data_IF_825149189415
#
_entry.id   IF_825149189415
#
_cell.length_a   1.000
_cell.length_b   1.000
_cell.length_c   1.000
_cell.angle_alpha   90.00
_cell.angle_beta   90.00
_cell.angle_gamma   90.00
#
_symmetry.space_group_name_H-M   'P 1'
#
loop_
_entity.id
_entity.type
_entity.pdbx_description
1 polymer ?
#
# COMPACT_ATOMS: atom_id res chain seq x y z
N UNK A 1 -16.55 -46.97 -7.24
CA UNK A 1 -15.21 -46.72 -7.43
C UNK A 1 -14.26 -46.60 -8.50
N UNK A 2 -14.39 -45.57 -8.77
CA UNK A 2 -12.91 -44.26 -8.07
C UNK A 2 -12.65 -43.43 -8.67
N UNK A 3 -13.11 -42.30 -8.78
CA UNK A 3 -11.90 -41.23 -9.18
C UNK A 3 -10.97 -40.96 -10.41
N UNK A 4 -10.84 -40.33 -11.12
CA UNK A 4 -10.24 -38.92 -10.55
C UNK A 4 -10.63 -38.06 -12.00
N UNK A 5 -11.68 -36.64 -11.47
CA UNK A 5 -11.57 -36.03 -12.36
C UNK A 5 -10.35 -34.90 -12.05
N UNK A 6 -9.23 -34.76 -13.39
CA UNK A 6 -8.17 -34.31 -13.21
C UNK A 6 -8.26 -33.05 -12.92
N UNK A 7 -8.42 -31.75 -12.16
CA UNK A 7 -8.38 -30.54 -11.42
C UNK A 7 -7.14 -30.00 -12.50
N UNK A 8 -7.66 -29.36 -13.48
CA UNK A 8 -6.83 -28.30 -13.72
C UNK A 8 -7.58 -26.67 -13.62
N UNK A 9 -7.97 -26.28 -12.16
CA UNK A 9 -7.74 -25.15 -12.41
C UNK A 9 -6.94 -24.82 -12.27
N UNK A 10 -6.87 -23.72 -13.49
CA UNK A 10 -5.28 -23.40 -13.61
C UNK A 10 -5.54 -22.07 -13.05
N UNK A 11 -4.72 -22.07 -11.67
CA UNK A 11 -4.96 -20.95 -10.54
C UNK A 11 -3.51 -19.87 -11.42
N UNK A 12 -4.39 -19.31 -12.57
CA UNK A 12 -4.02 -18.39 -12.72
C UNK A 12 -3.29 -17.17 -11.63
N UNK A 13 -2.12 -17.31 -11.27
CA UNK A 13 -1.37 -16.80 -10.32
C UNK A 13 -1.20 -15.38 -10.80
N UNK A 14 -2.16 -14.66 -10.49
CA UNK A 14 -2.04 -12.92 -11.37
C UNK A 14 -1.01 -12.82 -10.28
N UNK A 15 0.45 -12.26 -11.04
CA UNK A 15 0.87 -11.63 -10.21
C UNK A 15 0.47 -10.13 -10.37
N UNK A 16 -0.05 -9.68 -9.48
CA UNK A 16 -0.33 -8.05 -9.38
C UNK A 16 0.75 -7.30 -9.60
N UNK A 17 1.30 -6.58 -10.40
CA UNK A 17 2.19 -5.67 -9.88
C UNK A 17 2.15 -5.27 -8.60
N UNK A 18 3.15 -5.74 -7.54
CA UNK A 18 3.33 -4.63 -6.74
C UNK A 18 4.12 -3.52 -6.60
N UNK A 19 3.72 -2.26 -6.17
CA UNK A 19 4.36 -1.19 -6.96
C UNK A 19 5.52 -1.13 -6.55
N UNK A 20 6.48 -0.90 -7.52
CA UNK A 20 7.99 -1.33 -8.09
C UNK A 20 8.58 -0.57 -7.16
N UNK A 21 8.39 0.41 -6.50
CA UNK A 21 9.02 1.65 -6.32
C UNK A 21 8.45 2.66 -5.27
N UNK A 22 9.45 3.53 -4.42
CA UNK A 22 8.83 4.17 -3.41
C UNK A 22 7.14 5.08 -3.29
N UNK A 23 6.18 5.41 -2.68
CA UNK A 23 5.37 6.09 -3.05
C UNK A 23 5.61 7.60 -2.98
N UNK A 24 7.01 7.80 -2.67
CA UNK A 24 7.08 9.39 -2.31
C UNK A 24 8.85 9.41 -2.47
N UNK A 25 9.07 10.82 -2.72
CA UNK A 25 10.20 11.21 -3.14
C UNK A 25 11.35 11.98 -1.94
N UNK A 26 10.59 12.28 -0.97
CA UNK A 26 10.87 12.83 -0.07
C UNK A 26 10.51 12.24 1.31
N UNK A 27 11.54 12.06 2.80
CA UNK A 27 11.25 11.56 3.92
C UNK A 27 10.35 12.02 4.34
N UNK A 28 8.88 11.84 4.79
CA UNK A 28 7.42 12.09 5.08
C UNK A 28 8.12 12.45 7.01
N UNK A 29 9.54 12.25 7.51
CA UNK A 29 9.51 12.20 9.03
C UNK A 29 10.10 13.94 8.92
N UNK A 30 11.53 13.71 8.10
CA UNK A 30 12.90 15.14 7.93
C UNK A 30 12.25 16.07 6.61
N UNK A 31 11.37 15.35 5.78
CA UNK A 31 11.51 16.08 4.46
C UNK A 31 12.72 16.28 3.48
N UNK A 32 14.21 15.62 4.17
CA UNK A 32 15.21 15.48 3.44
C UNK A 32 14.41 13.96 1.70
N UNK A 33 15.10 14.36 1.03
CA UNK A 33 15.17 13.57 0.00
C UNK A 33 15.40 11.94 0.58
N UNK A 34 14.58 10.68 -0.21
CA UNK A 34 15.02 9.91 0.06
C UNK A 34 15.37 8.88 -0.72
N UNK A 35 16.22 9.05 -0.64
CA UNK A 35 17.77 8.16 -1.55
C UNK A 35 16.90 6.61 -2.44
N UNK A 36 15.72 5.93 -1.64
CA UNK A 36 15.09 4.94 -2.09
C UNK A 36 15.98 3.78 -0.97
N UNK A 37 17.32 3.89 -0.89
CA UNK A 37 17.70 3.06 0.62
C UNK A 37 17.39 2.46 1.28
N UNK A 38 16.44 3.02 2.21
CA UNK A 38 15.91 2.53 3.36
C UNK A 38 14.52 2.63 3.13
N UNK A 39 13.57 1.75 2.72
CA UNK A 39 11.73 1.58 2.46
C UNK A 39 11.11 0.97 3.95
N UNK A 40 10.35 1.83 4.16
CA UNK A 40 8.89 0.76 4.94
C UNK A 40 8.04 0.00 4.40
N UNK A 41 8.04 -1.16 3.90
CA UNK A 41 6.40 -1.34 3.76
C UNK A 41 5.22 -1.71 4.51
N UNK A 42 4.80 -0.54 3.94
CA UNK A 42 2.89 -0.81 4.61
C UNK A 42 1.99 -1.70 3.89
N UNK A 43 1.36 -2.56 4.18
CA UNK A 43 0.19 -3.61 3.96
C UNK A 43 -1.29 -2.13 4.12
N UNK A 44 -1.78 -2.10 3.11
CA UNK A 44 -3.35 -1.54 3.06
C UNK A 44 -4.35 -2.82 2.42
N UNK A 45 -5.20 -2.91 3.77
CA UNK A 45 -6.49 -3.71 3.37
C UNK A 45 -7.29 -2.90 3.00
N UNK A 46 -8.15 -3.70 2.11
CA UNK A 46 -9.96 -3.26 1.61
C UNK A 46 -10.86 -4.24 1.54
N UNK A 47 -11.93 -3.30 1.70
CA UNK A 47 -12.67 -4.44 1.74
C UNK A 47 -13.18 -5.31 0.38
N UNK A 48 -12.62 -5.42 -1.08
CA UNK A 48 -12.63 -5.64 -2.07
C UNK A 48 -12.13 -5.52 -2.94
N UNK A 49 -11.61 -6.76 -3.50
CA UNK A 49 -10.71 -6.61 -5.05
C UNK A 49 -11.01 -4.95 -6.23
N UNK A 50 -12.46 -4.75 -5.67
CA UNK A 50 -12.37 -3.22 -6.37
C UNK A 50 -11.78 -2.18 -5.94
N UNK A 51 -11.68 -2.18 -4.56
CA UNK A 51 -11.39 -1.20 -3.70
C UNK A 51 -9.88 -0.70 -3.79
N UNK A 52 -9.09 -2.37 -3.69
CA UNK A 52 -7.61 -2.56 -3.82
C UNK A 52 -7.16 -2.01 -5.38
N UNK A 53 -8.14 -2.50 -6.49
CA UNK A 53 -7.40 -2.06 -7.58
C UNK A 53 -7.39 -0.39 -7.96
N UNK A 54 -8.69 0.27 -6.99
CA UNK A 54 -9.01 1.53 -7.05
C UNK A 54 -7.18 2.48 -6.17
N UNK A 55 -6.77 1.66 -5.45
CA UNK A 55 -5.77 1.81 -4.76
C UNK A 55 -4.42 1.97 -5.67
N UNK A 56 -4.47 0.56 -5.94
CA UNK A 56 -3.54 0.42 -7.30
C UNK A 56 -3.46 0.88 -8.34
N UNK A 57 -4.26 1.62 -8.62
CA UNK A 57 -4.23 2.76 -9.62
C UNK A 57 -3.34 4.04 -9.29
N UNK A 58 -3.47 4.53 -8.06
CA UNK A 58 -3.20 5.82 -7.69
C UNK A 58 -2.94 5.71 -6.06
N UNK A 59 -2.02 5.30 -5.30
CA UNK A 59 -1.79 4.79 -4.08
C UNK A 59 -1.81 6.31 -3.41
N UNK A 60 -0.80 6.92 -4.07
CA UNK A 60 -0.48 8.09 -3.76
C UNK A 60 -1.60 9.15 -3.42
N UNK A 61 -2.49 9.42 -4.29
CA UNK A 61 -3.62 9.78 -4.05
C UNK A 61 -4.89 9.61 -2.97
N UNK A 62 -4.26 8.37 -2.50
CA UNK A 62 -5.36 7.70 -1.84
C UNK A 62 -4.22 7.82 -0.37
N UNK A 63 -3.49 7.83 -0.24
CA UNK A 63 -2.69 7.90 1.51
C UNK A 63 -3.09 8.49 2.50
N UNK A 64 -3.81 9.67 1.97
CA UNK A 64 -4.22 10.66 2.74
C UNK A 64 -5.61 10.03 3.61
N UNK A 65 -6.71 9.30 2.75
CA UNK A 65 -7.58 8.65 3.26
C UNK A 65 -7.21 7.29 4.12
N UNK A 66 -6.00 6.54 3.30
CA UNK A 66 -5.79 5.17 4.57
C UNK A 66 -5.21 6.02 5.74
N UNK A 67 -4.24 6.96 6.20
CA UNK A 67 -3.72 7.46 6.94
C UNK A 67 -4.97 8.47 8.35
N UNK A 68 -6.51 8.93 7.47
CA UNK A 68 -7.06 9.05 8.63
C UNK A 68 -8.82 7.65 8.90
N UNK A 69 -8.08 6.61 8.02
CA UNK A 69 -9.09 5.62 8.35
C UNK A 69 -9.00 4.92 9.75
N UNK A 70 -10.22 4.62 10.05
CA UNK A 70 -10.10 3.68 11.32
C UNK A 70 -9.51 2.40 10.97
N UNK A 71 -8.75 1.44 11.85
CA UNK A 71 -8.24 0.52 11.76
C UNK A 71 -9.29 -1.13 11.10
N UNK A 72 -9.24 -1.44 10.77
CA UNK A 72 -10.27 -2.74 10.01
C UNK A 72 -11.57 -1.78 9.39
N UNK A 73 -10.88 -0.79 8.66
CA UNK A 73 -11.78 -0.19 7.75
C UNK A 73 -11.20 0.51 6.70
N UNK A 74 -12.29 0.36 5.14
CA UNK A 74 -11.73 -0.29 4.24
C UNK A 74 -11.30 1.57 3.60
N UNK A 75 -10.18 2.70 2.86
CA UNK A 75 -9.77 3.88 3.20
C UNK A 75 -10.67 4.42 2.42
N UNK A 76 -11.26 3.26 1.22
CA UNK A 76 -12.06 4.37 -0.11
C UNK A 76 -13.80 4.15 0.44
N UNK A 77 -14.45 3.11 1.25
CA UNK A 77 -15.96 2.75 1.30
C UNK A 77 -16.23 3.28 2.49
N UNK A 78 -15.36 3.04 3.44
CA UNK A 78 -15.52 2.87 4.87
C UNK A 78 -16.27 1.60 5.56
N UNK A 79 -16.23 0.33 4.64
CA UNK A 79 -16.99 -0.91 5.37
C UNK A 79 -15.58 -1.29 5.94
N UNK A 80 -15.78 -2.64 6.62
CA UNK A 80 -15.41 -3.75 6.78
C UNK A 80 -14.09 -4.24 5.86
N UNK A 81 -12.71 -4.00 6.71
CA UNK A 81 -11.62 -5.03 5.57
C UNK A 81 -12.18 -6.22 5.41
N UNK A 82 -11.31 -6.70 4.10
CA UNK A 82 -10.94 -8.33 3.64
C UNK A 82 -9.72 -8.75 4.23
N UNK A 83 -8.96 -9.93 4.35
CA UNK A 83 -8.07 -9.76 4.30
C UNK A 83 -7.65 -10.34 2.92
N UNK A 84 -8.42 -10.81 2.10
CA UNK A 84 -7.68 -11.38 0.31
C UNK A 84 -7.70 -9.85 -0.23
N UNK A 85 -8.20 -8.95 0.45
CA UNK A 85 -7.85 -7.83 -0.45
C UNK A 85 -7.30 -6.90 0.34
N UNK A 86 -5.81 -7.05 -0.28
CA UNK A 86 -4.47 -5.93 0.57
C UNK A 86 -3.65 -5.58 -0.75
N UNK A 87 -2.70 -4.87 -0.64
CA UNK A 87 -1.82 -4.03 -0.73
C UNK A 87 -0.58 -3.67 -0.37
N UNK A 88 0.08 -3.63 -0.85
CA UNK A 88 1.83 -3.53 -0.24
C UNK A 88 2.26 -2.32 -0.85
N UNK A 89 2.63 -1.18 -0.10
CA UNK A 89 3.21 0.23 -0.61
C UNK A 89 4.54 0.20 -0.08
N UNK A 90 5.52 0.53 -0.63
CA UNK A 90 6.95 1.53 -0.23
C UNK A 90 6.87 2.31 -0.16
N UNK A 91 7.28 3.12 1.88
CA UNK A 91 7.51 4.23 2.12
C UNK A 91 9.19 4.63 2.28
N UNK A 92 9.81 5.13 1.15
CA UNK A 92 11.34 5.19 1.30
C UNK A 92 11.40 6.93 2.40
N UNK A 93 12.64 6.27 3.56
CA UNK A 93 12.97 7.36 4.44
C UNK A 93 14.65 7.72 4.24
N UNK A 94 14.59 8.96 4.57
CA UNK A 94 16.71 9.20 4.82
C UNK A 94 17.60 8.44 5.51
N UNK A 95 16.57 7.71 6.06
CA UNK A 95 17.85 6.83 6.94
C UNK A 95 17.39 6.10 8.33
N UNK A 96 17.71 5.37 9.22
CA UNK A 96 17.19 3.77 9.59
C UNK A 96 16.30 4.61 11.15
N UNK A 97 17.35 6.03 11.91
CA UNK A 97 16.33 6.80 12.29
C UNK A 97 14.61 7.22 12.14
N UNK A 98 14.90 7.15 10.60
CA UNK A 98 13.06 7.49 10.28
C UNK A 98 12.56 6.61 9.92
N UNK A 99 13.18 4.89 9.83
CA UNK A 99 12.48 3.98 9.50
C UNK A 99 11.81 3.47 10.64
N UNK A 100 12.16 3.58 11.57
CA UNK A 100 11.37 3.26 12.96
C UNK A 100 10.49 3.99 13.28
N UNK A 101 10.86 4.97 12.90
CA UNK A 101 9.54 6.03 13.03
C UNK A 101 8.43 5.93 11.88
N UNK A 102 8.72 5.54 10.79
CA UNK A 102 7.44 5.46 10.28
C UNK A 102 6.83 3.92 10.70
N UNK A 103 7.56 2.70 10.58
CA UNK A 103 6.97 1.64 11.35
C UNK A 103 6.22 1.89 12.43
N UNK A 104 6.68 2.61 13.64
CA UNK A 104 5.60 2.79 14.79
C UNK A 104 4.29 3.34 14.40
N UNK A 105 4.55 4.55 13.23
CA UNK A 105 3.34 5.43 13.39
C UNK A 105 2.76 5.32 11.64
N UNK A 106 2.87 4.14 10.82
CA UNK A 106 2.92 4.75 9.71
C UNK A 106 1.76 5.81 9.00
N UNK A 107 0.97 5.43 9.15
CA UNK A 107 -0.43 6.33 9.20
C UNK A 107 -0.06 7.75 9.34
N UNK A 108 0.15 8.20 10.26
CA UNK A 108 0.74 9.46 10.54
C UNK A 108 1.71 10.11 9.59
N UNK A 109 2.56 9.30 9.08
CA UNK A 109 3.51 9.58 8.02
C UNK A 109 3.01 9.30 6.27
N UNK A 110 2.02 8.38 6.63
CA UNK A 110 0.97 8.82 5.25
C UNK A 110 0.68 9.46 4.68
N UNK A 111 -0.22 10.68 5.22
CA UNK A 111 -0.70 11.81 5.36
C UNK A 111 0.37 13.13 5.08
N UNK A 112 1.49 12.81 5.55
CA UNK A 112 2.53 13.72 5.23
C UNK A 112 3.30 13.31 3.78
N UNK A 113 2.79 12.44 3.09
CA UNK A 113 3.32 11.87 1.49
C UNK A 113 2.44 12.65 0.63
N UNK A 114 3.03 14.17 0.61
CA UNK A 114 2.03 15.07 -0.90
C UNK A 114 1.90 13.97 -1.63
N UNK A 115 0.50 13.71 -2.27
CA UNK A 115 0.91 13.48 -3.92
C UNK A 115 1.13 14.70 -4.52
N UNK A 116 2.26 14.81 -5.07
CA UNK A 116 2.57 15.20 -6.79
C UNK A 116 1.64 14.64 -7.49
N UNK A 117 0.79 15.24 -7.81
CA UNK A 117 0.02 15.22 -9.22
C UNK A 117 0.91 14.84 -10.28
N UNK A 118 0.61 13.91 -10.93
CA UNK A 118 1.38 13.27 -12.08
C UNK A 118 1.44 14.84 -12.84
N UNK A 119 2.79 15.20 -13.07
CA UNK A 119 3.00 16.41 -13.96
C UNK A 119 3.28 16.04 -15.29
N UNK A 120 1.73 15.76 -15.94
CA UNK A 120 1.90 15.99 -17.58
C UNK A 120 1.32 17.26 -18.64
#
# INVERSE_FOLDING_TARGET
MKIISLIVCGFIMSLAPAFAGPVNKNCPVKGKAADGSTAVEVKVAFCCGRCQAKFDKDPVALLAKVAKTADGKCPISGRDVDEDATSTISVAVCCGGCKGKVEKNPKEYLAKIEGKKKDS
#
